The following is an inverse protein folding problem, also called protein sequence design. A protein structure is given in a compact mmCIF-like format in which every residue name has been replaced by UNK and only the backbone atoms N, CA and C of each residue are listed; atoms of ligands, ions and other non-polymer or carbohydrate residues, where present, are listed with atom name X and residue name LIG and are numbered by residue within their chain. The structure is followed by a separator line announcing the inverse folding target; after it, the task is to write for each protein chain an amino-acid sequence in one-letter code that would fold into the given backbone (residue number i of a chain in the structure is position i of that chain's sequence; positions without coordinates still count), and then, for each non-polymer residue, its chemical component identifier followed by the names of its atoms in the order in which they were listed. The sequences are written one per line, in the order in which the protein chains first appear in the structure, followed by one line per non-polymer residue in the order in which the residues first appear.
data_IF_183813069993
#
_entry.id   IF_183813069993
#
_cell.length_a   1.000
_cell.length_b   1.000
_cell.length_c   1.000
_cell.angle_alpha   90.00
_cell.angle_beta   90.00
_cell.angle_gamma   90.00
#
_symmetry.space_group_name_H-M   'P 1'
#
loop_
_entity.id
_entity.type
_entity.pdbx_description
1 polymer ?
#
# COMPACT_ATOMS: atom_id res chain seq x y z
N UNK A 1 -8.65 26.22 -14.49
CA UNK A 1 -8.35 25.63 -14.12
C UNK A 1 -8.51 25.09 -13.68
N UNK A 2 -8.75 25.36 -13.84
CA UNK A 2 -8.08 24.18 -13.75
C UNK A 2 -7.78 23.72 -13.85
N UNK A 3 -7.84 23.44 -14.55
CA UNK A 3 -6.88 22.87 -14.50
C UNK A 3 -6.04 22.12 -13.74
N UNK A 4 -5.68 22.70 -12.99
CA UNK A 4 -4.91 21.91 -12.25
C UNK A 4 -5.75 20.45 -11.43
N UNK A 5 -6.70 21.13 -11.56
CA UNK A 5 -7.61 19.42 -11.14
C UNK A 5 -7.26 18.32 -11.82
N UNK A 6 -7.27 18.32 -13.26
CA UNK A 6 -7.08 17.52 -14.17
C UNK A 6 -6.15 16.89 -14.00
N UNK A 7 -4.76 17.59 -13.18
CA UNK A 7 -3.84 17.24 -13.66
C UNK A 7 -3.14 16.40 -12.37
N UNK A 8 -4.08 16.18 -11.41
CA UNK A 8 -3.92 15.59 -10.47
C UNK A 8 -4.42 14.35 -10.41
N UNK A 9 -3.40 13.70 -9.28
CA UNK A 9 -3.63 12.32 -8.92
C UNK A 9 -4.85 12.28 -8.26
N UNK A 10 -6.08 11.26 -8.55
CA UNK A 10 -6.57 10.88 -7.04
C UNK A 10 -5.65 10.15 -5.67
N UNK A 11 -6.25 10.47 -4.97
CA UNK A 11 -5.45 10.64 -3.76
C UNK A 11 -5.17 9.41 -3.38
N UNK A 12 -4.14 9.01 -2.67
CA UNK A 12 -4.09 7.58 -1.79
C UNK A 12 -5.28 7.43 -0.45
N UNK A 13 -5.80 6.61 -0.52
CA UNK A 13 -6.61 6.21 0.93
C UNK A 13 -6.47 4.61 1.40
N UNK A 14 -6.21 4.78 2.97
CA UNK A 14 -5.81 3.70 3.59
C UNK A 14 -6.93 2.99 3.35
N UNK A 15 -6.68 1.47 3.23
CA UNK A 15 -7.14 0.60 2.96
C UNK A 15 -6.56 -1.05 3.66
N UNK A 16 -7.17 -1.40 4.52
CA UNK A 16 -7.08 -3.35 4.66
C UNK A 16 -7.19 -3.65 2.48
N UNK A 17 -6.29 -4.73 2.62
CA UNK A 17 -6.30 -5.60 1.21
C UNK A 17 -7.82 -6.04 0.70
N UNK A 18 -8.29 -6.76 2.21
CA UNK A 18 -9.59 -7.38 1.56
C UNK A 18 -10.45 -6.19 1.25
N UNK A 19 -10.47 -4.79 1.56
CA UNK A 19 -11.50 -3.44 1.54
C UNK A 19 -11.16 -3.40 0.00
N UNK A 20 -9.99 -3.42 -0.81
CA UNK A 20 -10.01 -2.83 -2.11
C UNK A 20 -10.71 -3.51 -2.44
N UNK A 21 -11.59 -2.21 -3.82
CA UNK A 21 -12.60 -1.97 -4.44
C UNK A 21 -11.83 -2.07 -5.77
N UNK A 22 -11.66 -2.97 -6.93
CA UNK A 22 -10.75 -2.76 -7.92
C UNK A 22 -11.73 -1.69 -8.97
N UNK A 23 -12.67 -1.69 -8.85
CA UNK A 23 -13.92 -0.54 -9.43
C UNK A 23 -13.84 0.80 -9.11
N UNK A 24 -13.62 0.90 -7.60
CA UNK A 24 -13.74 1.89 -7.66
C UNK A 24 -12.85 2.65 -7.25
N UNK A 25 -11.54 1.70 -6.40
CA UNK A 25 -10.25 2.54 -5.59
C UNK A 25 -9.32 2.40 -6.67
N UNK A 26 -8.93 3.89 -7.03
CA UNK A 26 -7.85 4.23 -7.94
C UNK A 26 -6.36 4.49 -6.96
N UNK A 27 -6.31 4.50 -6.09
CA UNK A 27 -4.81 4.70 -5.10
C UNK A 27 -5.40 4.12 -3.94
N UNK A 28 -4.04 3.20 -3.27
CA UNK A 28 -4.43 3.26 -1.83
C UNK A 28 -3.07 3.37 -1.14
N UNK A 29 -3.40 2.81 0.24
CA UNK A 29 -2.03 3.44 0.45
C UNK A 29 -2.43 1.91 2.02
N UNK A 30 -1.47 0.76 1.46
CA UNK A 30 -1.47 -0.28 2.67
C UNK A 30 0.21 -0.55 3.46
N UNK A 31 -0.48 -0.89 4.47
CA UNK A 31 0.79 -1.18 5.55
C UNK A 31 0.72 -2.53 5.86
N UNK A 32 2.41 -2.91 5.14
CA UNK A 32 1.85 -4.92 5.52
C UNK A 32 3.21 -5.12 5.41
N UNK A 33 3.31 -6.25 5.35
CA UNK A 33 4.78 -7.24 5.59
C UNK A 33 5.05 -7.95 4.02
N UNK A 34 6.56 -7.78 3.73
CA UNK A 34 6.77 -8.09 2.53
C UNK A 34 6.94 -10.13 2.53
N UNK A 35 5.97 -10.54 1.81
CA UNK A 35 5.91 -11.94 2.00
C UNK A 35 6.95 -12.82 1.18
N UNK A 36 7.28 -12.02 -0.13
CA UNK A 36 8.07 -12.60 -0.82
C UNK A 36 9.01 -11.77 -1.65
N UNK A 37 9.85 -11.98 -2.40
CA UNK A 37 10.06 -10.92 -3.70
C UNK A 37 10.53 -11.55 -5.14
N UNK A 38 10.08 -11.00 -6.29
CA UNK A 38 10.19 -11.73 -7.57
C UNK A 38 11.07 -10.48 -8.08
N UNK A 39 11.09 -10.15 -9.49
CA UNK A 39 12.32 -9.79 -10.21
C UNK A 39 11.65 -8.44 -10.23
N UNK A 40 10.52 -8.04 -10.32
CA UNK A 40 9.65 -6.76 -10.36
C UNK A 40 8.29 -6.43 -9.36
N UNK A 41 8.40 -7.73 -8.39
CA UNK A 41 7.21 -7.24 -7.73
C UNK A 41 7.57 -7.87 -6.75
N UNK A 42 6.46 -7.75 -5.51
CA UNK A 42 6.76 -8.20 -3.92
C UNK A 42 5.49 -8.57 -3.81
N UNK A 43 4.96 -9.57 -3.17
CA UNK A 43 3.46 -9.70 -2.14
C UNK A 43 4.05 -9.78 -1.08
N UNK A 44 2.38 -8.37 -0.35
CA UNK A 44 2.50 -7.94 0.15
C UNK A 44 1.29 -8.10 1.07
N UNK A 45 1.78 -8.52 2.35
CA UNK A 45 0.61 -9.35 3.20
C UNK A 45 -0.25 -7.91 4.49
N UNK A 46 -1.12 -7.78 4.52
CA UNK A 46 -1.85 -6.78 5.27
C UNK A 46 -2.37 -7.74 6.46
N UNK A 47 -2.51 -8.72 6.85
CA UNK A 47 -3.03 -9.36 7.71
C UNK A 47 -4.90 -9.87 7.58
N UNK A 48 -5.24 -9.12 6.76
CA UNK A 48 -6.45 -9.08 5.66
C UNK A 48 -6.62 -10.12 4.60
N UNK A 49 -5.07 -9.77 4.03
CA UNK A 49 -5.27 -10.62 2.70
C UNK A 49 -4.01 -9.93 2.23
N UNK A 50 -3.49 -10.76 0.95
CA UNK A 50 -2.42 -10.17 -0.03
C UNK A 50 -2.68 -9.96 -0.93
N UNK A 51 -1.59 -9.02 -1.60
CA UNK A 51 -1.85 -8.60 -2.92
C UNK A 51 -0.41 -8.33 -3.49
N UNK A 52 0.10 -8.92 -4.96
CA UNK A 52 1.17 -7.94 -5.57
C UNK A 52 1.33 -6.70 -6.52
N UNK A 53 2.68 -6.28 -5.66
CA UNK A 53 3.06 -4.99 -5.94
C UNK A 53 4.36 -5.07 -7.02
N UNK A 54 3.72 -4.38 -7.81
CA UNK A 54 4.37 -3.70 -8.87
C UNK A 54 5.40 -2.69 -8.79
N UNK A 55 6.53 -2.77 -8.69
CA UNK A 55 7.87 -2.36 -7.99
C UNK A 55 8.96 -1.71 -9.16
N UNK A 56 10.09 -0.59 -9.14
CA UNK A 56 11.01 -0.51 -10.21
C UNK A 56 12.27 -1.40 -9.14
N UNK A 57 13.13 -1.15 -9.98
CA UNK A 57 14.26 -2.24 -9.56
C UNK A 57 14.87 -1.25 -8.33
N UNK A 58 14.59 0.30 -8.43
CA UNK A 58 15.39 1.19 -6.98
C UNK A 58 14.48 0.55 -5.80
N UNK A 59 12.97 0.63 -6.36
CA UNK A 59 12.20 0.68 -5.19
C UNK A 59 12.70 -0.68 -4.40
N UNK A 60 13.02 -1.45 -5.44
CA UNK A 60 13.06 -3.28 -4.55
C UNK A 60 14.52 -3.29 -4.34
N UNK A 61 15.71 -2.47 -4.47
CA UNK A 61 16.98 -2.98 -4.01
C UNK A 61 17.04 -2.70 -2.43
N UNK A 62 16.07 -2.23 -1.85
CA UNK A 62 16.23 -1.98 -0.22
C UNK A 62 15.01 -3.23 1.06
N UNK A 63 14.98 -4.00 -0.02
CA UNK A 63 13.57 -4.57 0.48
C UNK A 63 14.03 -6.27 0.61
N UNK A 64 13.40 -6.53 1.80
CA UNK A 64 13.71 -8.07 2.51
C UNK A 64 12.52 -8.57 2.68
N UNK A 65 12.11 -9.95 2.91
CA UNK A 65 11.56 -10.39 3.06
C UNK A 65 11.07 -10.51 4.78
N UNK A 66 10.19 -10.27 4.98
CA UNK A 66 9.43 -9.97 6.14
C UNK A 66 9.57 -8.13 7.15
N UNK A 67 10.45 -7.85 6.04
CA UNK A 67 10.15 -6.11 6.10
C UNK A 67 8.75 -5.59 6.23
N UNK A 68 8.32 -4.70 7.24
CA UNK A 68 7.48 -4.36 7.12
C UNK A 68 7.44 -2.71 6.61
N UNK A 69 6.56 -2.55 5.51
CA UNK A 69 6.42 -1.56 4.63
C UNK A 69 5.13 -0.93 4.37
N UNK A 70 5.17 0.40 4.05
CA UNK A 70 4.30 1.35 3.41
C UNK A 70 4.12 1.34 2.56
N UNK A 71 3.27 0.89 0.94
CA UNK A 71 2.99 0.53 0.10
C UNK A 71 1.82 2.50 -0.65
N UNK A 72 2.48 3.17 -1.30
CA UNK A 72 1.20 3.75 -2.16
C UNK A 72 1.51 3.39 -3.31
N UNK A 73 -0.29 3.27 -3.44
CA UNK A 73 0.10 2.30 -4.95
C UNK A 73 -1.00 3.04 -5.94
N UNK A 74 -1.25 2.80 -7.11
CA UNK A 74 -2.32 2.71 -7.90
C UNK A 74 -2.97 0.49 -8.41
N UNK A 75 -4.20 0.93 -8.17
CA UNK A 75 -5.12 -0.47 -8.42
C UNK A 75 -4.64 -0.87 -9.71
N UNK A 76 -4.64 -1.48 -10.24
CA UNK A 76 -4.35 -2.53 -11.46
C UNK A 76 -5.85 -3.37 -11.56
N UNK A 77 -6.66 -3.38 -11.87
CA UNK A 77 -7.89 -4.24 -12.02
C UNK A 77 -7.26 -5.66 -12.82
N UNK A 78 -7.73 -7.20 -12.44
CA UNK A 78 -7.27 -7.99 -12.98
C UNK A 78 -8.67 -9.13 -13.60
N UNK A 79 -8.86 -9.72 -14.24
CA UNK A 79 -10.06 -10.29 -14.25
C UNK A 79 -10.36 -10.93 -12.89
N UNK A 80 -10.02 -11.09 -12.32
CA UNK A 80 -10.16 -12.05 -11.01
C UNK A 80 -10.25 -11.57 -9.79
N UNK A 81 -9.31 -10.14 -9.60
CA UNK A 81 -9.21 -9.86 -8.69
C UNK A 81 -8.37 -8.67 -8.57
N UNK A 82 -7.29 -8.01 -8.26
CA UNK A 82 -6.32 -6.76 -8.77
C UNK A 82 -4.64 -6.87 -8.24
N UNK A 83 -4.17 -6.01 -8.74
CA UNK A 83 -2.35 -5.69 -8.37
C UNK A 83 -2.67 -4.55 -8.04
N UNK A 84 -1.33 -4.15 -7.30
CA UNK A 84 -0.56 -2.94 -7.40
C UNK A 84 0.23 -2.53 -8.14
N UNK A 85 0.14 -1.29 -8.65
CA UNK A 85 1.68 -0.33 -9.33
C UNK A 85 1.95 0.50 -8.09
N UNK A 86 3.13 -0.01 -7.32
CA UNK A 86 3.85 0.73 -6.41
C UNK A 86 4.48 2.22 -6.50
N UNK A 87 3.70 3.00 -6.50
CA UNK A 87 4.22 4.40 -6.21
C UNK A 87 5.43 5.05 -5.34
N UNK A 88 5.05 5.03 -4.24
CA UNK A 88 5.78 4.97 -2.87
C UNK A 88 6.05 4.01 -2.25
N UNK A 89 7.23 4.06 -2.10
CA UNK A 89 7.58 2.67 -1.01
C UNK A 89 8.14 3.03 0.36
N UNK A 90 7.50 3.24 1.67
CA UNK A 90 8.50 3.50 2.93
C UNK A 90 8.60 2.44 3.53
N UNK A 91 9.72 2.35 4.14
CA UNK A 91 9.70 1.76 5.36
C UNK A 91 9.91 1.66 6.90
N UNK A 92 8.57 1.21 7.05
CA UNK A 92 7.62 0.52 9.03
C UNK A 92 8.50 -0.06 9.58
N UNK A 93 9.29 -0.56 9.14
CA UNK A 93 10.08 -1.90 10.14
C UNK A 93 10.36 -1.63 11.40
N UNK A 94 10.28 -0.28 11.63
CA UNK A 94 10.81 0.82 13.08
C UNK A 94 9.69 1.18 13.52
N UNK A 95 8.90 1.03 13.12
CA UNK A 95 7.44 1.31 13.61
C UNK A 95 7.02 -0.11 14.21
N UNK A 96 6.55 0.29 15.71
CA UNK A 96 6.22 -0.92 16.37
C UNK A 96 4.51 -0.81 16.27
N UNK A 97 3.86 -2.15 15.70
CA UNK A 97 2.77 -2.17 15.14
C UNK A 97 1.97 -2.27 16.66
N UNK A 98 1.93 -2.25 17.13
CA UNK A 98 1.33 -1.81 18.67
C UNK A 98 1.28 -0.45 18.88
N UNK A 99 2.08 0.28 18.87
CA UNK A 99 2.33 1.72 19.49
C UNK A 99 1.41 2.09 18.28
N UNK A 100 1.42 2.18 17.12
CA UNK A 100 0.82 2.44 16.03
C UNK A 100 -0.81 2.38 15.99
N UNK A 101 -1.01 1.15 16.45
CA UNK A 101 -2.45 1.27 16.52
C UNK A 101 -3.07 1.93 18.00
N UNK A 102 -2.38 2.07 18.73
CA UNK A 102 -2.50 2.74 20.14
C UNK A 102 -2.84 4.44 19.79
N UNK A 103 -1.99 4.73 18.66
CA UNK A 103 -1.47 5.89 18.77
C UNK A 103 -3.63 6.82 17.46
N UNK A 104 -3.31 5.67 16.54
CA UNK A 104 -4.35 5.70 15.74
C UNK A 104 -6.26 5.72 16.61
N UNK A 105 -6.11 4.48 17.60
CA UNK A 105 -7.05 4.92 18.21
C UNK A 105 -7.55 6.04 18.87
N UNK A 106 -6.36 6.56 19.48
CA UNK A 106 -6.59 7.79 20.38
C UNK A 106 -6.85 9.22 19.60
N UNK A 107 -6.08 9.07 18.26
CA UNK A 107 -6.45 10.22 17.47
C UNK A 107 -8.16 9.92 16.98
N UNK A 108 -8.70 8.73 16.94
CA UNK A 108 -9.92 8.07 16.46
C UNK A 108 -11.10 8.30 17.37
N UNK A 109 -10.61 8.16 18.66
CA UNK A 109 -11.61 9.04 20.03
C UNK A 109 -11.25 9.97 20.30
N UNK A 110 -10.33 11.01 20.22
CA UNK A 110 -10.64 12.57 19.61
C UNK A 110 -11.23 13.09 18.52
N UNK A 111 -11.74 13.02 18.25
CA UNK A 111 -12.75 13.38 17.62
C UNK A 111 -14.14 12.99 17.51
#
# INVERSE_FOLDING_TARGET
MPEQQQMRRAPARPKNVEEIDPQNDIRVRVIGTVLSLDEDSISLDDGTGSVEVFLEDEQMEDLEEGQRIRVLGRVLPTPDSFELQGEVVQDFSEVDPELYDRVKKVVNTNE
#
